data_IF_730416924577
#
_entry.id   IF_730416924577
#
_cell.length_a   1.000
_cell.length_b   1.000
_cell.length_c   1.000
_cell.angle_alpha   90.00
_cell.angle_beta   90.00
_cell.angle_gamma   90.00
#
_symmetry.space_group_name_H-M   'P 1'
#
loop_
_entity.id
_entity.type
_entity.pdbx_description
1 polymer ?
#
# COMPACT_ATOMS: atom_id res chain seq x y z
N UNK A 1 8.76 -13.24 -24.76
CA UNK A 1 10.20 -13.53 -24.52
C UNK A 1 10.50 -13.28 -22.98
N UNK A 2 11.11 -14.24 -21.81
CA UNK A 2 11.07 -13.52 -20.68
C UNK A 2 12.23 -13.19 -20.58
N UNK A 3 12.32 -11.79 -20.68
CA UNK A 3 13.45 -11.13 -20.21
C UNK A 3 13.81 -11.21 -19.27
N UNK A 4 14.72 -12.30 -18.62
CA UNK A 4 14.90 -12.05 -17.14
C UNK A 4 15.72 -10.96 -16.95
N UNK A 5 14.76 -9.85 -16.13
CA UNK A 5 15.22 -8.52 -15.15
C UNK A 5 16.72 -8.83 -15.09
N UNK A 6 17.62 -8.26 -15.67
CA UNK A 6 19.25 -8.50 -14.62
C UNK A 6 18.79 -8.32 -13.12
N UNK A 7 19.80 -9.29 -12.32
CA UNK A 7 19.61 -8.80 -10.90
C UNK A 7 19.71 -6.99 -10.21
N UNK A 8 18.66 -6.24 -9.73
CA UNK A 8 18.85 -5.64 -9.43
C UNK A 8 19.69 -5.13 -7.68
N UNK A 9 19.96 -3.81 -8.28
CA UNK A 9 20.27 -3.51 -6.59
C UNK A 9 20.01 -4.15 -5.61
N UNK A 10 20.49 -4.71 -4.15
CA UNK A 10 20.11 -5.08 -3.34
C UNK A 10 19.70 -4.09 -2.38
N UNK A 11 20.37 -2.78 -2.63
CA UNK A 11 19.65 -1.24 -2.13
C UNK A 11 19.03 -0.97 -2.76
N UNK A 12 18.89 -0.62 -4.03
CA UNK A 12 17.54 -0.14 -4.72
C UNK A 12 15.74 -0.24 -4.59
N UNK A 13 15.27 0.20 -4.26
CA UNK A 13 13.79 0.32 -4.42
C UNK A 13 13.18 -0.03 -5.53
N UNK A 14 12.29 -1.14 -5.60
CA UNK A 14 11.44 -1.43 -6.96
C UNK A 14 10.49 0.19 -7.48
N UNK A 15 10.58 -0.04 -8.71
CA UNK A 15 9.82 1.32 -9.02
C UNK A 15 7.96 1.49 -8.73
N UNK A 16 7.60 2.57 -7.88
CA UNK A 16 6.79 2.99 -7.09
C UNK A 16 5.97 3.87 -7.64
N UNK A 17 4.76 2.98 -7.78
CA UNK A 17 3.62 4.17 -8.19
C UNK A 17 2.64 4.17 -6.70
N UNK A 18 2.12 5.25 -6.54
CA UNK A 18 1.62 5.69 -4.99
C UNK A 18 0.75 6.91 -5.53
N UNK A 19 -0.63 6.42 -4.38
CA UNK A 19 -2.12 7.41 -4.73
C UNK A 19 -2.60 7.46 -3.41
N UNK A 20 -2.56 8.84 -3.28
CA UNK A 20 -3.03 8.89 -1.76
C UNK A 20 -4.63 8.98 -2.12
N UNK A 21 -5.66 9.16 -1.13
CA UNK A 21 -7.04 9.57 -1.16
C UNK A 21 -7.58 8.39 -2.33
N UNK A 22 -7.26 7.78 -2.25
CA UNK A 22 -8.08 6.59 -3.33
C UNK A 22 -9.47 6.28 -3.14
N UNK A 23 -9.47 5.95 -1.76
CA UNK A 23 -11.04 5.80 -0.97
C UNK A 23 -11.54 7.16 -0.36
N UNK A 24 -12.86 7.59 -0.98
CA UNK A 24 -13.63 8.27 -0.61
C UNK A 24 -13.96 8.34 0.54
N UNK A 25 -14.25 6.63 1.37
CA UNK A 25 -15.30 6.34 2.61
C UNK A 25 -14.07 6.36 3.32
N UNK A 26 -12.89 6.57 3.20
CA UNK A 26 -11.63 6.45 4.31
C UNK A 26 -11.21 8.12 4.63
N UNK A 27 -10.76 8.69 6.01
CA UNK A 27 -10.26 10.00 6.07
C UNK A 27 -8.88 9.88 5.43
N UNK A 28 -8.19 8.72 5.49
CA UNK A 28 -6.99 8.36 4.86
C UNK A 28 -6.89 7.26 4.12
N UNK A 29 -6.22 7.10 3.06
CA UNK A 29 -6.18 6.20 2.14
C UNK A 29 -4.82 6.39 1.31
N UNK A 30 -4.15 5.17 1.02
CA UNK A 30 -2.94 5.00 0.12
C UNK A 30 -3.25 3.71 -0.94
N UNK A 31 -3.03 3.91 -2.38
CA UNK A 31 -2.80 2.82 -2.77
C UNK A 31 -1.16 2.81 -3.29
N UNK A 32 -0.74 1.61 -3.29
CA UNK A 32 0.78 1.39 -3.39
C UNK A 32 1.14 0.38 -4.60
N UNK A 33 1.95 0.56 -5.80
CA UNK A 33 2.32 -0.23 -6.34
C UNK A 33 4.37 -0.56 -6.06
N UNK A 34 4.48 -1.54 -6.52
CA UNK A 34 6.07 -1.80 -6.29
C UNK A 34 6.69 -3.18 -7.56
N UNK A 35 6.98 -2.53 -8.28
CA UNK A 35 7.59 -3.36 -9.47
C UNK A 35 8.06 -4.70 -8.78
N UNK A 36 7.82 -5.93 -9.57
CA UNK A 36 7.14 -7.23 -9.55
C UNK A 36 5.79 -7.68 -9.07
N UNK A 37 4.87 -6.58 -9.24
CA UNK A 37 3.52 -7.16 -8.92
C UNK A 37 2.84 -6.98 -7.57
N UNK A 38 3.58 -6.64 -6.69
CA UNK A 38 3.10 -6.72 -5.21
C UNK A 38 2.19 -4.92 -5.38
N UNK A 39 0.99 -5.03 -4.96
CA UNK A 39 0.19 -4.18 -5.04
C UNK A 39 -0.41 -3.88 -3.52
N UNK A 40 -0.61 -2.92 -3.05
CA UNK A 40 -1.25 -2.95 -1.53
C UNK A 40 -2.57 -1.50 -1.44
N UNK A 41 -3.34 -1.77 -0.96
CA UNK A 41 -4.23 -0.60 -0.90
C UNK A 41 -5.19 -0.24 0.82
N UNK A 42 -4.19 0.95 1.43
CA UNK A 42 -4.15 0.98 3.06
C UNK A 42 -5.19 1.72 3.09
N UNK A 43 -6.34 1.55 4.48
CA UNK A 43 -7.01 2.89 4.73
C UNK A 43 -7.17 3.05 5.89
N UNK A 44 -7.55 4.32 6.51
CA UNK A 44 -7.67 4.41 8.29
C UNK A 44 -8.92 5.24 8.35
N UNK A 45 -9.50 4.85 9.38
CA UNK A 45 -10.97 5.22 9.71
C UNK A 45 -10.88 5.75 10.98
N UNK A 46 -10.82 7.16 11.30
CA UNK A 46 -11.08 7.55 12.83
C UNK A 46 -10.39 7.14 13.51
N UNK A 47 -10.03 7.92 14.33
CA UNK A 47 -9.95 7.90 15.86
C UNK A 47 -11.54 7.15 16.80
N UNK A 48 -11.30 5.91 16.58
CA UNK A 48 -12.77 5.06 16.83
C UNK A 48 -12.32 4.64 18.80
N UNK A 49 -13.46 4.83 19.36
CA UNK A 49 -13.50 4.37 20.78
C UNK A 49 -13.38 2.97 20.62
N UNK A 50 -12.48 2.57 21.38
CA UNK A 50 -12.33 1.17 21.84
C UNK A 50 -13.46 0.52 22.24
N UNK A 51 -14.09 -0.68 21.76
CA UNK A 51 -15.36 -1.31 22.23
C UNK A 51 -14.69 -1.68 24.02
N UNK A 52 -15.45 -1.00 24.90
CA UNK A 52 -16.13 -1.40 26.01
C UNK A 52 -15.44 -3.30 26.57
N UNK A 53 -14.48 -3.55 26.81
CA UNK A 53 -14.33 -4.95 27.28
C UNK A 53 -15.35 -5.92 28.26
N UNK A 54 -16.26 -6.23 27.43
CA UNK A 54 -17.95 -6.58 28.21
C UNK A 54 -18.94 -6.42 27.53
N UNK A 55 -19.42 -6.06 26.47
CA UNK A 55 -20.66 -5.93 25.51
C UNK A 55 -21.18 -7.59 25.62
#
# INVERSE_FOLDING_TARGET
EDEAAAPRDPCALRPLFARAGLLSQAEGSAYVELGGGTKVLCAAWGPREAAEPGG
#
